data_IF_844303427829
#
_entry.id   IF_844303427829
#
_cell.length_a   1.000
_cell.length_b   1.000
_cell.length_c   1.000
_cell.angle_alpha   90.00
_cell.angle_beta   90.00
_cell.angle_gamma   90.00
#
_symmetry.space_group_name_H-M   'P 1'
#
loop_
_entity.id
_entity.type
_entity.pdbx_description
1 polymer ?
#
# COMPACT_ATOMS: atom_id res chain seq x y z
N UNK A 1 19.73 -23.31 -8.52
CA UNK A 1 19.34 -22.14 -9.03
C UNK A 1 17.85 -21.92 -9.45
N UNK A 2 17.53 -20.39 -8.92
CA UNK A 2 15.91 -19.89 -9.29
C UNK A 2 15.99 -19.50 -10.55
N UNK A 3 14.48 -19.82 -11.12
CA UNK A 3 14.14 -19.23 -12.67
C UNK A 3 13.88 -17.57 -12.23
N UNK A 4 13.99 -17.10 -11.11
CA UNK A 4 13.49 -15.74 -10.86
C UNK A 4 14.85 -15.14 -10.38
N UNK A 5 14.79 -13.98 -11.38
CA UNK A 5 16.52 -12.96 -11.68
C UNK A 5 15.65 -12.16 -10.46
N UNK A 6 14.88 -11.31 -10.13
CA UNK A 6 14.54 -10.39 -9.33
C UNK A 6 13.29 -10.52 -9.57
N UNK A 7 12.89 -9.37 -7.77
CA UNK A 7 11.33 -9.26 -7.55
C UNK A 7 11.47 -7.69 -8.18
N UNK A 8 10.09 -7.24 -9.20
CA UNK A 8 9.79 -6.28 -9.56
C UNK A 8 9.01 -5.16 -8.65
N UNK A 9 7.66 -5.06 -8.83
CA UNK A 9 6.49 -4.99 -8.22
C UNK A 9 5.86 -5.36 -7.53
N UNK A 10 4.95 -4.99 -6.76
CA UNK A 10 3.68 -5.49 -6.15
C UNK A 10 2.39 -4.16 -7.19
N UNK A 11 1.21 -5.35 -6.92
CA UNK A 11 -0.29 -4.40 -8.03
C UNK A 11 -1.40 -4.26 -6.86
N UNK A 12 -1.42 -2.80 -7.09
CA UNK A 12 -2.63 -2.73 -6.19
C UNK A 12 -3.42 -1.61 -6.72
N UNK A 13 -4.80 -1.90 -6.51
CA UNK A 13 -5.85 -0.75 -7.46
C UNK A 13 -6.65 -0.06 -6.68
N UNK A 14 -7.33 0.77 -6.72
CA UNK A 14 -7.48 1.91 -6.41
C UNK A 14 -8.21 2.90 -6.85
N UNK A 15 -9.40 3.64 -6.40
CA UNK A 15 -10.60 4.14 -7.19
C UNK A 15 -10.24 5.28 -7.61
N UNK A 16 -9.50 6.44 -7.44
CA UNK A 16 -9.08 7.55 -7.51
C UNK A 16 -6.99 7.46 -7.63
N UNK A 17 -7.17 7.53 -8.80
CA UNK A 17 -5.50 7.69 -9.34
C UNK A 17 -4.67 8.78 -9.10
N UNK A 18 -5.29 10.18 -9.18
CA UNK A 18 -5.11 11.45 -8.74
C UNK A 18 -4.74 11.39 -7.26
N UNK A 19 -6.04 10.85 -6.28
CA UNK A 19 -5.68 11.48 -4.89
C UNK A 19 -4.59 9.89 -4.39
N UNK A 20 -4.62 8.72 -5.30
CA UNK A 20 -3.52 7.64 -4.73
C UNK A 20 -2.27 8.30 -4.89
N UNK A 21 -1.91 9.16 -5.84
CA UNK A 21 -0.34 9.39 -6.02
C UNK A 21 -0.18 10.57 -5.39
N UNK A 22 -1.27 11.32 -4.86
CA UNK A 22 -0.80 12.38 -3.60
C UNK A 22 -0.73 11.49 -2.45
N UNK A 23 -1.51 10.51 -1.97
CA UNK A 23 -0.87 9.79 -1.08
C UNK A 23 0.19 9.32 -0.51
N UNK A 24 0.57 8.35 -1.62
CA UNK A 24 1.66 7.50 -1.78
C UNK A 24 2.70 8.85 -1.44
N UNK A 25 2.91 9.72 -2.66
CA UNK A 25 3.52 10.79 -2.30
C UNK A 25 4.33 10.87 -1.10
N UNK A 26 2.86 11.54 -0.39
CA UNK A 26 2.87 12.50 1.02
C UNK A 26 2.93 11.86 2.16
N UNK A 27 2.60 10.60 2.03
CA UNK A 27 3.27 9.23 3.00
C UNK A 27 3.84 8.72 2.61
N UNK A 28 4.59 8.06 2.09
CA UNK A 28 5.13 7.49 1.88
C UNK A 28 6.54 7.39 0.89
N UNK A 29 6.55 8.62 0.53
CA UNK A 29 7.59 9.44 -0.29
C UNK A 29 7.72 8.57 -1.64
N UNK A 30 7.05 7.72 -2.16
CA UNK A 30 6.82 7.62 -3.51
C UNK A 30 6.58 8.30 -4.25
N UNK A 31 7.09 8.55 -5.87
CA UNK A 31 7.55 8.98 -7.00
C UNK A 31 6.90 8.68 -8.18
N UNK A 32 6.40 9.49 -8.86
CA UNK A 32 5.48 8.65 -9.85
C UNK A 32 6.83 8.13 -11.10
N UNK A 33 6.96 7.41 -11.94
CA UNK A 33 8.23 6.98 -12.43
C UNK A 33 7.51 6.44 -14.23
N UNK A 34 6.08 6.18 -14.16
CA UNK A 34 5.14 5.94 -15.15
C UNK A 34 3.78 6.03 -15.48
N UNK A 35 3.45 7.01 -16.34
CA UNK A 35 1.69 7.07 -16.23
C UNK A 35 1.01 7.43 -17.70
N UNK A 36 0.58 6.02 -17.45
CA UNK A 36 -0.32 5.96 -18.93
C UNK A 36 -1.59 5.02 -18.89
N UNK A 37 -2.61 5.31 -19.80
CA UNK A 37 -4.11 5.19 -19.55
C UNK A 37 -3.61 3.60 -20.96
N UNK A 38 -4.38 2.83 -20.74
CA UNK A 38 -4.41 1.58 -21.49
C UNK A 38 -5.56 1.57 -21.88
N UNK A 39 -6.13 1.82 -22.88
CA UNK A 39 -7.88 1.76 -23.58
C UNK A 39 -8.33 0.23 -24.00
N UNK A 40 -7.64 -0.60 -24.18
CA UNK A 40 -7.87 -2.08 -24.35
C UNK A 40 -8.60 -2.78 -23.18
N UNK A 41 -7.73 -2.55 -21.99
CA UNK A 41 -8.43 -2.48 -20.50
C UNK A 41 -8.90 -1.66 -19.89
N UNK A 42 -9.25 -0.52 -20.36
CA UNK A 42 -10.11 0.83 -20.12
C UNK A 42 -9.72 0.78 -18.04
N UNK A 43 -8.43 1.06 -18.05
CA UNK A 43 -7.62 1.60 -17.30
C UNK A 43 -6.23 2.15 -17.46
N UNK A 44 -6.38 2.81 -16.48
CA UNK A 44 -4.84 3.45 -15.93
C UNK A 44 -3.75 3.46 -15.32
N UNK A 45 -2.66 2.99 -15.55
CA UNK A 45 -1.93 2.18 -14.47
C UNK A 45 -0.57 3.14 -14.50
N UNK A 46 -0.30 3.04 -13.15
CA UNK A 46 1.01 4.23 -13.05
C UNK A 46 1.71 3.58 -12.30
N UNK A 47 3.06 3.07 -12.49
CA UNK A 47 3.88 3.30 -11.39
C UNK A 47 4.88 3.95 -10.49
N UNK A 48 4.84 3.80 -9.61
CA UNK A 48 5.31 4.56 -8.02
C UNK A 48 6.67 3.58 -8.14
N UNK A 49 7.73 4.25 -7.27
CA UNK A 49 8.93 4.27 -6.89
C UNK A 49 9.30 4.60 -5.45
N UNK A 50 9.89 4.22 -4.67
CA UNK A 50 10.54 4.25 -3.38
C UNK A 50 11.96 3.69 -3.63
N UNK A 51 12.75 4.31 -3.53
CA UNK A 51 14.18 3.59 -3.45
C UNK A 51 14.29 2.14 -4.95
N UNK A 52 14.46 1.18 -4.34
CA UNK A 52 14.65 -0.09 -5.21
C UNK A 52 12.90 -0.28 -5.53
N UNK A 53 11.88 -0.26 -4.74
CA UNK A 53 10.71 -0.99 -4.75
C UNK A 53 9.53 0.03 -4.96
N UNK A 54 8.97 -1.28 -6.65
CA UNK A 54 8.01 0.09 -7.25
C UNK A 54 6.57 -0.89 -6.86
N UNK A 55 5.42 -0.16 -6.92
CA UNK A 55 4.33 -0.52 -6.87
C UNK A 55 3.69 0.07 -8.23
N UNK A 56 2.65 -0.75 -8.61
CA UNK A 56 2.23 -0.58 -9.68
C UNK A 56 0.49 -0.52 -9.43
N UNK A 57 0.25 0.63 -9.52
CA UNK A 57 -1.23 1.14 -9.41
C UNK A 57 -2.26 1.16 -10.69
N UNK A 58 -3.50 0.78 -10.10
CA UNK A 58 -4.35 0.35 -11.25
C UNK A 58 -5.71 1.60 -11.15
N UNK A 59 -5.94 1.82 -11.73
CA UNK A 59 -7.54 2.62 -11.55
C UNK A 59 -8.39 2.20 -12.79
N UNK A 60 -9.35 1.32 -12.78
CA UNK A 60 -10.17 1.02 -14.01
C UNK A 60 -11.06 2.32 -14.10
N UNK A 61 -11.98 2.03 -15.16
CA UNK A 61 -12.71 3.37 -15.47
C UNK A 61 -14.41 2.82 -14.41
N UNK A 62 -14.43 1.60 -14.38
CA UNK A 62 -15.39 1.18 -13.03
C UNK A 62 -14.71 0.16 -12.47
N UNK A 63 -14.29 0.77 -11.39
CA UNK A 63 -13.61 -0.39 -10.32
C UNK A 63 -14.63 -0.69 -9.96
N UNK A 64 -14.55 -2.46 -9.17
CA UNK A 64 -15.28 -3.05 -8.17
C UNK A 64 -14.79 -2.43 -6.43
N UNK A 65 -15.99 -2.35 -6.03
CA UNK A 65 -15.95 -2.17 -4.21
C UNK A 65 -14.96 -3.06 -3.78
N UNK A 66 -14.07 -2.89 -2.94
CA UNK A 66 -13.39 -4.00 -1.83
C UNK A 66 -14.58 -4.15 -1.07
N UNK A 67 -14.32 -5.59 -0.43
CA UNK A 67 -15.26 -6.05 0.01
C UNK A 67 -15.07 -6.00 1.67
N UNK A 68 -15.49 -5.75 2.23
CA UNK A 68 -15.81 -4.96 3.77
C UNK A 68 -14.57 -5.81 4.55
N UNK A 69 -14.55 -7.03 4.74
CA UNK A 69 -13.80 -7.89 5.16
C UNK A 69 -12.15 -7.60 4.91
N UNK A 70 -12.14 -7.01 4.13
CA UNK A 70 -10.39 -6.52 3.58
C UNK A 70 -9.97 -5.21 4.67
N UNK A 71 -11.11 -4.92 4.86
CA UNK A 71 -10.45 -3.38 5.41
C UNK A 71 -10.50 -3.45 7.06
N UNK A 72 -10.20 -4.77 7.30
CA UNK A 72 -9.79 -4.77 9.04
C UNK A 72 -8.46 -5.76 8.83
N UNK A 73 -7.53 -5.87 9.28
CA UNK A 73 -6.29 -6.51 9.35
C UNK A 73 -6.64 -8.56 9.28
N UNK A 74 -7.60 -8.25 10.51
CA UNK A 74 -7.46 -9.84 11.33
C UNK A 74 -8.51 -10.64 10.23
N UNK A 75 -9.84 -9.60 10.22
CA UNK A 75 -10.29 -10.94 8.89
C UNK A 75 -9.81 -10.77 7.72
N UNK A 76 -9.15 -9.76 6.96
CA UNK A 76 -8.13 -10.04 6.18
C UNK A 76 -7.26 -11.38 5.27
N UNK A 77 -6.41 -11.45 6.81
CA UNK A 77 -5.36 -12.67 6.74
C UNK A 77 -6.23 -13.86 6.60
N UNK A 78 -7.56 -13.93 6.94
CA UNK A 78 -8.10 -15.33 6.65
C UNK A 78 -8.57 -15.71 5.38
N UNK A 79 -8.79 -14.75 4.86
CA UNK A 79 -9.30 -15.51 3.20
C UNK A 79 -8.09 -15.38 2.09
N UNK A 80 -8.07 -16.61 1.75
CA UNK A 80 -7.22 -16.84 0.70
C UNK A 80 -6.47 -16.17 0.08
N UNK A 81 -5.05 -15.46 -0.44
CA UNK A 81 -4.83 -14.28 -1.38
C UNK A 81 -4.01 -13.25 -1.14
N UNK A 82 -2.82 -12.51 -1.63
CA UNK A 82 -1.87 -11.74 -1.46
C UNK A 82 -3.12 -10.63 -0.76
N UNK A 83 -1.97 -10.27 0.60
CA UNK A 83 -3.16 -9.33 1.37
C UNK A 83 -2.45 -7.70 1.24
N UNK A 84 -1.28 -7.97 2.04
CA UNK A 84 -0.69 -6.57 2.41
C UNK A 84 1.02 -6.11 2.12
N UNK A 85 1.23 -5.51 1.65
CA UNK A 85 3.02 -4.68 1.30
C UNK A 85 3.58 -4.36 2.98
N UNK A 86 4.34 -5.06 3.30
CA UNK A 86 4.94 -4.33 4.68
C UNK A 86 6.30 -3.55 4.42
N UNK A 87 6.62 -2.49 4.90
CA UNK A 87 7.30 -1.30 5.46
C UNK A 87 8.46 -1.73 6.43
N UNK A 88 9.52 -1.61 6.78
CA UNK A 88 10.26 -1.56 8.07
C UNK A 88 10.49 0.06 7.88
N UNK A 89 10.72 0.37 9.42
CA UNK A 89 10.25 1.72 9.61
C UNK A 89 11.44 1.80 10.85
N UNK A 90 12.38 2.91 10.98
CA UNK A 90 12.94 3.02 12.17
C UNK A 90 12.87 3.06 13.33
N UNK A 91 11.69 3.88 13.56
CA UNK A 91 10.94 4.81 14.39
C UNK A 91 9.75 5.07 14.49
N UNK A 92 8.85 3.91 15.01
CA UNK A 92 6.83 3.63 14.72
C UNK A 92 6.64 5.61 15.55
N UNK A 93 7.42 5.91 16.37
CA UNK A 93 6.39 6.83 17.44
C UNK A 93 6.57 8.04 16.45
N UNK A 94 7.47 8.19 15.44
CA UNK A 94 7.54 9.31 14.32
C UNK A 94 6.52 9.27 13.20
N UNK A 95 6.92 7.88 12.93
CA UNK A 95 6.13 7.43 11.77
C UNK A 95 4.48 7.44 12.01
N UNK A 96 3.89 7.10 13.35
CA UNK A 96 2.78 7.49 13.89
C UNK A 96 2.36 8.87 14.02
N UNK A 97 3.07 9.78 14.83
CA UNK A 97 2.67 11.39 14.66
C UNK A 97 2.24 11.93 13.75
N UNK A 98 3.33 11.75 12.48
CA UNK A 98 3.17 12.30 11.33
C UNK A 98 1.90 11.69 10.71
N UNK A 99 1.62 10.62 10.60
CA UNK A 99 0.59 10.04 9.86
C UNK A 99 -0.61 10.54 10.61
N UNK A 100 -0.83 10.63 11.52
CA UNK A 100 -2.08 11.27 12.30
C UNK A 100 -1.90 12.70 11.97
N UNK A 101 -1.06 13.71 12.30
CA UNK A 101 -1.03 14.68 11.66
C UNK A 101 -0.91 14.83 10.05
N UNK A 102 -1.46 14.20 9.47
CA UNK A 102 -1.85 14.16 7.78
C UNK A 102 -2.76 13.61 7.71
N UNK A 103 -3.85 12.97 8.86
CA UNK A 103 -4.78 12.26 8.98
C UNK A 103 -5.32 11.31 8.07
N UNK A 104 -4.10 10.05 8.13
CA UNK A 104 -3.68 8.77 7.63
C UNK A 104 -4.75 7.64 8.45
N UNK A 105 -5.44 6.90 7.93
CA UNK A 105 -6.60 6.23 8.19
C UNK A 105 -5.47 4.69 8.98
N UNK A 106 -5.43 4.85 10.29
CA UNK A 106 -4.84 3.72 11.31
C UNK A 106 -5.51 2.82 11.41
N UNK A 107 -5.52 1.29 11.05
CA UNK A 107 -6.37 0.62 11.11
C UNK A 107 -6.63 -0.21 12.31
N UNK A 108 -5.04 -0.42 12.63
CA UNK A 108 -4.65 -1.21 14.06
C UNK A 108 -2.95 -1.26 13.96
N UNK A 109 -2.84 -1.24 15.65
CA UNK A 109 -1.86 -1.21 16.24
C UNK A 109 -1.38 -1.82 17.46
N UNK A 110 -0.32 -3.04 17.38
CA UNK A 110 -0.20 -4.02 17.98
C UNK A 110 1.11 -3.91 18.11
N UNK A 111 2.16 -5.01 19.02
CA UNK A 111 3.39 -5.13 19.27
C UNK A 111 3.34 -6.94 18.94
N UNK A 112 4.04 -7.42 18.48
CA UNK A 112 4.35 -8.63 17.42
C UNK A 112 5.83 -8.95 18.12
N UNK A 113 6.00 -10.45 18.65
CA UNK A 113 7.31 -10.84 19.00
C UNK A 113 8.57 -9.51 19.53
N UNK A 114 8.06 -8.74 20.30
CA UNK A 114 8.64 -6.98 20.61
C UNK A 114 9.15 -6.59 19.62
N UNK A 115 8.39 -6.63 18.29
CA UNK A 115 8.54 -5.51 16.97
C UNK A 115 7.05 -4.78 17.00
N UNK A 116 7.22 -3.21 16.98
CA UNK A 116 6.07 -2.19 16.59
C UNK A 116 5.48 -2.78 15.30
N UNK A 117 4.32 -3.34 15.28
CA UNK A 117 3.87 -3.19 14.29
C UNK A 117 2.48 -2.69 14.01
N UNK A 118 2.07 -1.61 12.79
CA UNK A 118 1.33 -0.66 12.56
C UNK A 118 0.21 -0.97 11.02
N UNK A 119 -0.79 -0.99 11.13
CA UNK A 119 -1.42 -1.29 9.88
C UNK A 119 -2.23 -0.35 9.45
N UNK A 120 -2.16 0.21 8.63
CA UNK A 120 -2.75 1.63 7.64
C UNK A 120 -3.98 1.00 6.62
N UNK A 121 -4.79 2.11 6.29
CA UNK A 121 -4.94 2.05 5.07
C UNK A 121 -4.46 3.62 4.11
N UNK A 122 -4.81 2.71 2.75
CA UNK A 122 -4.29 3.70 2.10
C UNK A 122 -5.85 4.95 1.48
N UNK A 123 -5.98 5.34 0.55
CA UNK A 123 -7.46 6.06 0.59
C UNK A 123 -8.18 5.97 -0.28
N UNK A 124 -7.77 4.44 -1.01
CA UNK A 124 -9.00 3.32 -1.03
C UNK A 124 -9.37 2.41 -0.51
N UNK A 125 -8.55 2.40 0.77
CA UNK A 125 -8.76 1.28 2.01
C UNK A 125 -8.05 0.27 1.50
N UNK A 126 -6.80 0.20 1.26
CA UNK A 126 -6.06 -1.17 1.04
C UNK A 126 -5.19 -0.77 1.94
N UNK A 127 -4.77 -2.05 2.56
CA UNK A 127 -4.15 -2.30 3.71
C UNK A 127 -2.48 -2.29 3.69
N UNK A 128 -1.87 -1.61 4.50
CA UNK A 128 -0.12 -1.32 4.09
C UNK A 128 0.07 -1.65 5.60
N UNK A 129 1.12 -2.65 6.17
CA UNK A 129 1.80 -2.84 7.80
C UNK A 129 3.17 -1.93 7.41
N UNK A 130 3.34 -1.64 8.58
CA UNK A 130 4.53 -0.92 9.20
C UNK A 130 5.28 -1.38 10.18
N UNK A 131 6.33 -1.83 10.15
CA UNK A 131 7.12 -2.67 11.20
C UNK A 131 8.61 -1.72 11.40
N UNK A 132 8.41 -1.88 12.64
CA UNK A 132 9.75 -1.19 13.78
C UNK A 132 10.67 -2.49 14.17
N UNK A 133 11.56 -2.98 13.59
CA UNK A 133 12.17 -4.43 14.48
C UNK A 133 13.39 -3.90 14.97
N UNK A 134 13.17 -4.48 16.51
CA UNK A 134 14.28 -4.10 17.20
C UNK A 134 15.43 -5.28 16.88
#
# INVERSE_FOLDING_TARGET
MGLITKTLHVGISVYDMDEAIEWYKKNLDFQVVKDDYVPPLKARIVFIRYNDFEIELFQYDEPKQMPEDRLVPNTDLQTVGTKHVAFEVADMAAVKTKFMENGVDIAHEVTMEGNAVLFIRDNSGVLIELIQNN
#
